data_IF_319415604991
#
_entry.id   IF_319415604991
#
_cell.length_a   1.000
_cell.length_b   1.000
_cell.length_c   1.000
_cell.angle_alpha   90.00
_cell.angle_beta   90.00
_cell.angle_gamma   90.00
#
_symmetry.space_group_name_H-M   'P 1'
#
loop_
_entity.id
_entity.type
_entity.pdbx_description
1 polymer ?
#
# COMPACT_ATOMS: atom_id res chain seq x y z
N UNK A 1 -31.11 26.91 -2.27
CA UNK A 1 -32.19 26.03 -2.18
C UNK A 1 -32.54 25.66 -0.35
N UNK A 2 -31.31 25.18 -0.15
CA UNK A 2 -31.60 24.74 1.53
C UNK A 2 -31.16 26.48 1.91
N UNK A 3 -31.91 26.23 3.26
CA UNK A 3 -31.23 27.69 4.37
C UNK A 3 -29.92 27.50 5.07
N UNK A 4 -29.22 28.25 5.88
CA UNK A 4 -28.46 28.43 6.42
C UNK A 4 -28.05 27.27 7.86
N UNK A 5 -29.28 26.50 7.93
CA UNK A 5 -29.40 25.15 8.18
C UNK A 5 -29.46 23.65 7.27
N UNK A 6 -29.52 23.77 6.66
CA UNK A 6 -29.59 22.76 5.68
C UNK A 6 -30.88 22.54 5.54
N UNK A 7 -32.06 23.50 5.70
CA UNK A 7 -33.56 23.23 6.34
C UNK A 7 -33.86 23.72 4.25
N UNK A 8 -34.98 22.76 3.79
CA UNK A 8 -35.71 23.00 2.76
C UNK A 8 -37.12 22.35 2.75
N UNK A 9 -37.95 23.99 2.28
CA UNK A 9 -39.87 23.28 2.50
C UNK A 9 -39.98 24.58 0.91
N UNK A 10 -41.08 23.70 0.76
CA UNK A 10 -42.17 24.47 -0.27
C UNK A 10 -42.86 24.97 0.04
N UNK A 11 -43.50 25.17 1.24
CA UNK A 11 -44.22 25.65 1.95
C UNK A 11 -44.06 27.52 1.74
N UNK A 12 -45.75 28.00 1.56
CA UNK A 12 -45.68 29.10 1.45
C UNK A 12 -45.24 30.23 2.87
N UNK A 13 -45.61 29.35 4.01
CA UNK A 13 -44.94 30.19 5.29
C UNK A 13 -43.48 29.90 5.48
N UNK A 14 -42.85 29.53 4.86
CA UNK A 14 -40.93 29.14 4.40
C UNK A 14 -40.71 30.21 3.44
N UNK A 15 -41.24 30.41 2.57
CA UNK A 15 -41.12 31.63 1.33
C UNK A 15 -42.34 31.41 0.65
N UNK A 16 -42.78 32.85 0.43
CA UNK A 16 -43.85 33.32 -0.37
C UNK A 16 -43.95 32.24 -1.87
N UNK A 17 -45.05 32.12 -2.44
CA UNK A 17 -44.93 31.17 -3.61
C UNK A 17 -44.66 32.79 -4.90
N UNK A 18 -44.67 33.83 -4.51
CA UNK A 18 -44.95 35.23 -5.01
C UNK A 18 -43.73 35.13 -5.27
N UNK A 19 -43.00 35.34 -3.82
CA UNK A 19 -41.38 36.47 -4.44
C UNK A 19 -40.57 35.17 -5.07
N UNK A 20 -39.95 36.21 -6.00
CA UNK A 20 -38.77 35.44 -7.09
C UNK A 20 -39.21 33.94 -7.63
N UNK A 21 -40.48 33.81 -8.04
CA UNK A 21 -40.78 32.34 -8.17
C UNK A 21 -40.12 31.66 -9.05
N UNK A 22 -39.63 30.40 -8.59
CA UNK A 22 -38.63 29.37 -9.18
C UNK A 22 -37.49 30.03 -9.55
N UNK A 23 -36.88 31.11 -9.13
CA UNK A 23 -35.56 31.95 -9.27
C UNK A 23 -34.08 30.77 -8.96
N UNK A 24 -34.41 30.68 -7.62
CA UNK A 24 -33.56 29.29 -7.31
C UNK A 24 -32.18 30.31 -6.95
N UNK A 25 -32.07 31.13 -6.50
CA UNK A 25 -30.64 31.92 -6.08
C UNK A 25 -31.12 32.02 -5.13
N UNK A 26 -31.86 32.02 -3.55
CA UNK A 26 -31.73 31.60 -2.38
C UNK A 26 -32.83 30.55 -1.51
N UNK A 27 -32.77 30.66 -0.69
CA UNK A 27 -33.80 29.61 0.01
C UNK A 27 -35.22 30.63 0.30
N UNK A 28 -34.57 31.89 -0.04
CA UNK A 28 -36.22 32.48 0.18
C UNK A 28 -36.97 32.93 -0.88
N UNK A 29 -36.30 32.61 -2.15
CA UNK A 29 -37.18 32.42 -3.19
C UNK A 29 -38.35 31.20 -3.19
N UNK A 30 -39.68 31.97 -3.90
CA UNK A 30 -40.95 30.98 -3.86
C UNK A 30 -40.19 29.73 -5.16
N UNK A 31 -41.22 28.71 -4.61
CA UNK A 31 -41.73 27.80 -5.59
C UNK A 31 -42.99 27.66 -5.90
N UNK A 32 -43.15 27.29 -7.44
CA UNK A 32 -44.41 27.14 -7.59
C UNK A 32 -44.85 26.25 -9.02
N UNK A 33 -45.25 25.61 -9.20
CA UNK A 33 -45.36 24.51 -10.15
C UNK A 33 -47.01 24.53 -10.56
N UNK A 34 -47.65 25.00 -9.87
CA UNK A 34 -49.53 24.77 -10.19
C UNK A 34 -49.77 25.69 -11.27
N UNK A 35 -50.39 25.20 -12.07
CA UNK A 35 -51.05 26.17 -13.37
C UNK A 35 -51.93 27.27 -13.17
N UNK A 36 -51.71 28.25 -12.41
CA UNK A 36 -52.57 29.32 -12.28
C UNK A 36 -51.09 30.02 -11.44
N UNK A 37 -51.90 31.41 -11.29
CA UNK A 37 -50.60 32.45 -10.78
C UNK A 37 -50.76 31.92 -9.59
N UNK A 38 -49.14 32.19 -8.86
CA UNK A 38 -48.61 31.63 -7.78
C UNK A 38 -49.46 32.29 -6.43
N UNK A 39 -50.19 31.50 -5.78
CA UNK A 39 -50.97 31.43 -4.82
C UNK A 39 -50.78 30.78 -3.04
N UNK A 40 -49.96 31.59 -2.15
CA UNK A 40 -49.62 31.21 -1.00
C UNK A 40 -50.63 30.30 -0.03
N UNK A 41 -52.37 30.67 -0.59
CA UNK A 41 -53.08 29.26 0.45
C UNK A 41 -53.02 27.75 -0.55
N UNK A 42 -52.07 27.60 -1.16
CA UNK A 42 -52.15 26.14 -2.07
C UNK A 42 -50.62 25.43 -1.79
N UNK A 43 -50.54 24.59 -2.40
CA UNK A 43 -49.16 23.99 -2.48
C UNK A 43 -48.76 24.40 -3.44
N UNK A 44 -47.40 24.50 -3.45
CA UNK A 44 -46.72 24.42 -4.32
C UNK A 44 -46.59 23.68 -5.73
N UNK A 45 -46.70 21.85 -5.32
CA UNK A 45 -46.48 20.98 -6.85
C UNK A 45 -47.64 20.41 -6.63
N UNK A 46 -47.97 20.19 -7.63
CA UNK A 46 -49.24 19.46 -8.13
C UNK A 46 -48.66 17.59 -8.08
N UNK A 47 -49.96 17.07 -7.96
CA UNK A 47 -50.10 15.85 -8.14
C UNK A 47 -49.46 15.17 -8.86
N UNK A 48 -48.21 14.65 -8.72
CA UNK A 48 -47.76 13.47 -9.59
C UNK A 48 -45.95 13.18 -8.28
N UNK A 49 -45.51 11.79 -8.90
CA UNK A 49 -44.41 11.87 -8.48
C UNK A 49 -43.17 12.52 -9.11
N UNK A 50 -42.36 13.00 -8.45
CA UNK A 50 -41.35 14.03 -8.34
C UNK A 50 -39.96 13.13 -7.71
N UNK A 51 -39.36 13.42 -8.92
CA UNK A 51 -37.44 12.70 -8.53
C UNK A 51 -36.85 14.22 -8.15
N UNK A 52 -35.65 13.14 -6.78
CA UNK A 52 -35.10 14.51 -5.86
C UNK A 52 -33.75 14.01 -6.07
N UNK A 53 -33.25 14.55 -6.62
CA UNK A 53 -31.47 14.65 -7.16
C UNK A 53 -30.31 15.74 -6.50
N UNK A 54 -29.36 15.21 -5.95
CA UNK A 54 -28.85 16.06 -5.18
C UNK A 54 -27.26 16.40 -6.20
N UNK A 55 -27.41 17.30 -6.72
CA UNK A 55 -26.48 18.08 -7.67
C UNK A 55 -24.95 18.33 -7.20
N UNK A 56 -23.81 18.40 -7.83
CA UNK A 56 -21.95 18.21 -7.47
C UNK A 56 -22.19 20.08 -6.96
N UNK A 57 -21.91 20.67 -5.83
CA UNK A 57 -21.20 21.76 -5.76
C UNK A 57 -20.54 22.03 -4.96
N UNK A 58 -19.32 22.66 -4.73
CA UNK A 58 -17.89 23.14 -3.85
C UNK A 58 -18.80 22.78 -2.75
N UNK A 59 -19.53 22.79 -1.86
CA UNK A 59 -19.71 22.35 -0.57
C UNK A 59 -20.00 20.67 -0.39
N UNK A 60 -19.95 19.77 -1.49
CA UNK A 60 -20.58 18.35 -1.38
C UNK A 60 -19.51 17.68 -2.58
N UNK A 61 -18.39 18.62 -2.16
CA UNK A 61 -16.90 18.00 -2.81
C UNK A 61 -16.26 16.94 -2.01
N UNK A 62 -16.12 15.42 -2.62
CA UNK A 62 -15.30 14.40 -2.15
C UNK A 62 -16.38 13.77 -1.37
N UNK A 63 -17.93 14.08 -1.35
CA UNK A 63 -19.01 13.46 -0.51
C UNK A 63 -19.73 12.58 -1.64
N UNK A 64 -19.93 11.65 -1.25
CA UNK A 64 -21.28 10.77 -2.02
C UNK A 64 -21.97 11.37 -2.35
N UNK A 65 -22.71 11.86 -3.15
CA UNK A 65 -23.87 12.78 -3.26
C UNK A 65 -24.99 11.35 -3.29
N UNK A 66 -26.29 11.79 -2.23
CA UNK A 66 -27.38 11.21 -2.21
C UNK A 66 -27.83 10.56 -3.54
N UNK A 67 -27.91 9.37 -3.87
CA UNK A 67 -28.56 9.37 -5.13
C UNK A 67 -30.21 9.41 -5.24
N UNK A 68 -30.38 9.58 -6.29
CA UNK A 68 -32.42 10.26 -6.89
C UNK A 68 -32.88 9.75 -6.43
N UNK A 69 -33.92 10.33 -6.07
CA UNK A 69 -35.15 9.15 -5.18
C UNK A 69 -36.67 9.72 -5.14
N UNK A 70 -37.32 9.30 -5.38
CA UNK A 70 -38.69 9.42 -5.71
C UNK A 70 -39.33 10.07 -4.48
N UNK A 71 -39.90 10.74 -4.64
CA UNK A 71 -41.18 11.36 -3.73
C UNK A 71 -42.58 11.57 -4.14
N UNK A 72 -43.67 10.95 -3.35
CA UNK A 72 -45.21 11.01 -4.29
C UNK A 72 -45.89 12.39 -3.56
N UNK A 73 -46.80 13.15 -4.52
CA UNK A 73 -47.21 13.96 -3.83
C UNK A 73 -48.76 13.60 -4.40
N UNK A 74 -49.36 12.86 -3.55
CA UNK A 74 -50.73 12.61 -3.55
C UNK A 74 -51.88 13.29 -3.00
N UNK A 75 -51.64 14.22 -2.45
CA UNK A 75 -52.87 14.56 -1.41
C UNK A 75 -52.30 16.58 -1.08
N UNK A 76 -53.49 16.95 -1.00
CA UNK A 76 -53.16 18.44 -0.83
C UNK A 76 -52.86 18.96 0.41
N UNK A 77 -51.98 20.12 0.53
CA UNK A 77 -51.05 20.01 1.70
C UNK A 77 -50.69 18.85 3.10
N UNK A 78 -50.21 18.38 2.28
CA UNK A 78 -48.89 17.25 2.83
C UNK A 78 -47.49 17.38 2.83
N UNK A 79 -47.04 17.36 3.62
CA UNK A 79 -45.82 17.07 4.28
C UNK A 79 -45.62 16.24 3.96
N UNK A 80 -44.19 15.95 3.79
CA UNK A 80 -43.14 14.45 3.20
C UNK A 80 -42.41 14.86 4.37
N UNK A 81 -42.09 14.34 5.25
CA UNK A 81 -40.90 13.99 5.73
C UNK A 81 -39.56 12.88 5.32
N UNK A 82 -38.72 13.84 4.86
CA UNK A 82 -37.41 12.89 4.56
C UNK A 82 -36.48 12.57 5.67
N UNK A 83 -36.85 13.34 6.44
CA UNK A 83 -36.02 12.97 7.93
C UNK A 83 -34.42 14.02 7.50
N UNK A 84 -33.37 13.04 8.08
CA UNK A 84 -32.07 13.45 7.73
C UNK A 84 -31.28 13.05 6.09
N UNK A 85 -31.54 14.04 5.28
CA UNK A 85 -30.75 13.25 3.98
C UNK A 85 -29.27 13.47 4.77
N UNK A 86 -28.08 13.12 4.58
CA UNK A 86 -27.20 13.07 4.92
C UNK A 86 -25.67 12.28 3.74
N UNK A 87 -25.08 13.14 3.38
CA UNK A 87 -24.15 12.82 2.72
C UNK A 87 -23.12 11.98 3.18
N UNK A 88 -22.83 10.85 2.49
CA UNK A 88 -21.56 10.14 3.19
C UNK A 88 -20.40 10.34 2.30
N UNK A 89 -19.08 10.42 3.37
CA UNK A 89 -17.79 10.83 2.61
C UNK A 89 -17.67 9.69 2.14
N UNK A 90 -17.10 10.23 0.65
CA UNK A 90 -16.52 9.06 -0.05
C UNK A 90 -15.27 8.44 0.41
N UNK A 91 -15.15 7.63 1.13
CA UNK A 91 -13.88 6.95 1.61
C UNK A 91 -13.24 6.69 0.24
N UNK A 92 -11.75 7.47 0.64
CA UNK A 92 -10.60 7.89 -0.38
C UNK A 92 -10.21 6.70 0.24
N UNK A 93 -9.50 5.71 -0.92
CA UNK A 93 -8.48 4.58 -0.33
C UNK A 93 -7.29 5.16 -0.64
N UNK A 94 -6.36 5.18 0.36
CA UNK A 94 -4.82 5.45 0.19
C UNK A 94 -3.74 4.46 -0.10
N UNK A 95 -3.01 4.74 -0.72
CA UNK A 95 -1.52 3.58 -1.03
C UNK A 95 -0.65 4.12 -0.63
N UNK A 96 0.25 3.49 -0.43
CA UNK A 96 1.89 3.93 0.76
C UNK A 96 2.63 2.38 -0.19
N UNK A 97 3.30 2.83 -0.33
CA UNK A 97 4.34 2.00 -1.67
C UNK A 97 5.88 2.06 -0.28
N UNK A 98 6.60 0.97 -0.57
CA UNK A 98 7.86 0.64 -0.40
C UNK A 98 8.82 -0.48 -0.96
N UNK A 99 9.63 0.28 -1.93
CA UNK A 99 10.01 -0.94 -2.92
C UNK A 99 11.43 -1.60 -2.35
N UNK A 100 11.94 -2.53 -2.13
CA UNK A 100 13.16 -3.56 -1.47
C UNK A 100 13.69 -4.68 -2.40
N UNK A 101 15.08 -4.83 -2.00
CA UNK A 101 15.43 -5.95 -2.41
C UNK A 101 14.65 -7.17 -1.86
N UNK A 102 14.69 -8.47 -2.37
CA UNK A 102 14.28 -9.44 -1.93
C UNK A 102 15.23 -9.92 -0.89
N UNK A 103 16.36 -10.12 -0.96
CA UNK A 103 17.61 -10.81 -0.42
C UNK A 103 17.85 -10.04 0.95
N UNK A 104 18.69 -8.43 0.56
CA UNK A 104 19.15 -7.80 1.45
C UNK A 104 17.64 -7.40 2.44
N UNK A 105 16.59 -6.59 1.61
CA UNK A 105 15.55 -5.81 2.62
C UNK A 105 16.04 -4.56 2.04
N UNK A 106 16.97 -4.15 1.32
CA UNK A 106 17.66 -2.77 1.07
C UNK A 106 17.48 -2.37 -0.39
N UNK A 107 17.34 -0.53 -0.55
CA UNK A 107 17.25 0.02 -1.83
C UNK A 107 18.21 -0.01 -2.96
N UNK A 108 19.33 -0.80 -1.91
CA UNK A 108 20.38 -1.38 -3.24
C UNK A 108 20.56 -2.64 -3.52
N UNK A 109 20.67 -3.31 -5.07
CA UNK A 109 20.68 -4.44 -5.69
C UNK A 109 22.01 -4.68 -6.34
N UNK A 110 22.73 -5.44 -5.79
CA UNK A 110 24.24 -6.57 -6.91
C UNK A 110 23.35 -6.41 -8.32
N UNK A 111 23.67 -5.72 -9.88
CA UNK A 111 23.13 -6.33 -10.98
C UNK A 111 23.62 -7.76 -11.09
N UNK A 112 22.69 -8.65 -11.62
CA UNK A 112 22.76 -9.95 -11.81
C UNK A 112 21.85 -10.80 -12.87
N UNK A 113 21.57 -12.04 -13.30
CA UNK A 113 20.90 -12.46 -14.00
C UNK A 113 19.61 -12.75 -13.24
N UNK A 114 19.66 -12.73 -12.06
CA UNK A 114 18.14 -13.18 -11.39
C UNK A 114 18.15 -11.96 -10.48
N UNK A 115 17.86 -10.46 -10.71
CA UNK A 115 16.99 -9.58 -9.47
C UNK A 115 15.27 -9.89 -9.19
N UNK A 116 15.36 -9.80 -8.14
CA UNK A 116 13.99 -9.54 -7.82
C UNK A 116 13.36 -8.36 -6.71
N UNK A 117 12.85 -7.37 -6.78
CA UNK A 117 12.39 -6.57 -6.15
C UNK A 117 10.99 -6.71 -4.96
N UNK A 118 10.86 -6.39 -4.72
CA UNK A 118 9.63 -6.83 -3.25
C UNK A 118 9.25 -5.04 -3.33
N UNK A 119 8.28 -5.33 -3.51
CA UNK A 119 7.24 -3.95 -3.42
C UNK A 119 6.18 -4.70 -2.04
N UNK A 120 6.03 -3.16 -0.98
CA UNK A 120 5.20 -3.85 0.31
C UNK A 120 4.48 -2.10 -0.16
N UNK A 121 2.79 -2.81 -0.19
CA UNK A 121 1.61 -1.89 -0.27
C UNK A 121 1.03 -2.29 0.64
N UNK A 122 1.08 -0.99 1.63
CA UNK A 122 -0.18 -0.55 2.58
C UNK A 122 -1.21 0.53 1.90
N UNK A 123 -2.17 -0.25 1.96
CA UNK A 123 -4.00 0.34 1.42
C UNK A 123 -4.54 0.08 2.63
N UNK A 124 -5.04 1.86 2.59
CA UNK A 124 -6.34 2.04 3.90
C UNK A 124 -7.23 2.30 3.52
N UNK A 125 -8.76 2.45 3.68
CA UNK A 125 -9.84 2.54 3.26
C UNK A 125 -10.61 1.37 2.75
N UNK A 126 -9.91 0.61 2.43
CA UNK A 126 -10.78 -0.45 1.52
C UNK A 126 -11.99 -1.10 2.24
N UNK A 127 -12.89 -1.51 1.22
CA UNK A 127 -14.31 -2.29 1.71
C UNK A 127 -14.08 -4.04 1.82
N UNK A 128 -13.95 -4.30 2.67
CA UNK A 128 -14.06 -5.37 3.10
C UNK A 128 -15.11 -6.81 2.31
N UNK A 129 -14.74 -7.63 2.15
CA UNK A 129 -14.95 -8.69 1.30
C UNK A 129 -14.90 -8.42 -0.06
N UNK A 130 -14.61 -7.50 -0.67
CA UNK A 130 -14.56 -6.03 -1.80
C UNK A 130 -13.45 -6.88 -2.64
N UNK A 131 -13.30 -7.49 -4.24
CA UNK A 131 -12.42 -8.11 -4.85
C UNK A 131 -11.55 -6.65 -5.67
N UNK A 132 -10.36 -6.41 -5.30
CA UNK A 132 -9.68 -5.60 -5.81
C UNK A 132 -8.20 -6.05 -6.97
N UNK A 133 -7.89 -6.03 -7.92
CA UNK A 133 -6.39 -5.64 -8.74
C UNK A 133 -5.23 -4.73 -8.59
N UNK A 134 -4.47 -5.23 -7.72
CA UNK A 134 -3.00 -4.28 -7.65
C UNK A 134 -2.18 -4.46 -8.84
N UNK A 135 -2.14 -3.45 -9.65
CA UNK A 135 -0.82 -3.73 -11.18
C UNK A 135 0.21 -2.95 -10.63
N UNK A 136 1.42 -3.21 -10.80
CA UNK A 136 2.31 -2.88 -10.30
C UNK A 136 3.62 -3.41 -11.69
N UNK A 137 4.24 -2.09 -11.76
CA UNK A 137 5.50 -2.11 -12.95
C UNK A 137 6.66 -1.57 -12.70
N UNK A 138 7.96 -1.66 -12.61
CA UNK A 138 9.24 -1.35 -12.60
C UNK A 138 9.45 0.00 -13.86
N UNK A 139 9.58 1.43 -13.43
CA UNK A 139 10.39 2.24 -14.16
C UNK A 139 11.81 2.52 -14.46
N UNK A 140 12.01 2.89 -15.26
CA UNK A 140 13.89 3.39 -15.52
C UNK A 140 13.78 4.31 -14.85
N UNK A 141 14.62 5.30 -13.92
CA UNK A 141 14.25 6.36 -13.41
C UNK A 141 14.80 7.46 -14.08
N UNK A 142 16.33 7.26 -14.94
CA UNK A 142 16.57 8.52 -15.63
C UNK A 142 16.00 8.81 -17.04
N UNK A 143 15.49 7.81 -17.92
CA UNK A 143 14.25 7.47 -18.77
C UNK A 143 12.98 7.77 -18.38
N UNK A 144 12.48 7.92 -17.09
CA UNK A 144 11.13 8.28 -17.06
C UNK A 144 10.17 7.19 -17.85
N UNK A 145 10.85 6.49 -18.07
CA UNK A 145 10.21 4.74 -19.14
C UNK A 145 10.22 3.41 -18.68
N UNK A 146 9.03 2.80 -18.81
CA UNK A 146 8.90 1.08 -18.39
C UNK A 146 10.06 0.66 -18.20
N UNK A 147 10.52 -0.53 -18.03
CA UNK A 147 11.55 -0.91 -17.70
C UNK A 147 11.39 -2.31 -18.57
N UNK A 148 11.99 -2.53 -19.99
CA UNK A 148 11.75 -3.62 -20.53
C UNK A 148 13.55 -4.34 -20.52
N UNK A 149 13.02 -5.52 -20.60
CA UNK A 149 13.81 -6.63 -20.43
C UNK A 149 13.34 -7.50 -21.83
N UNK A 150 14.40 -8.01 -22.98
CA UNK A 150 14.02 -8.48 -23.91
C UNK A 150 12.39 -8.21 -24.69
N UNK A 151 12.55 -6.84 -25.39
CA UNK A 151 11.25 -6.00 -25.16
C UNK A 151 9.81 -6.43 -24.26
N UNK A 152 10.18 -7.07 -23.32
CA UNK A 152 9.13 -7.44 -22.02
C UNK A 152 9.16 -6.43 -21.37
N UNK A 153 7.37 -5.66 -20.67
CA UNK A 153 7.70 -4.90 -19.37
C UNK A 153 7.97 -5.72 -18.21
N UNK A 154 8.32 -5.20 -17.42
CA UNK A 154 8.46 -5.91 -16.36
C UNK A 154 7.54 -5.38 -15.40
N UNK A 155 5.99 -6.33 -15.80
CA UNK A 155 4.91 -5.99 -14.69
C UNK A 155 4.27 -7.12 -13.80
N UNK A 156 3.82 -6.58 -12.57
CA UNK A 156 3.38 -7.79 -12.22
C UNK A 156 1.88 -7.34 -11.69
N UNK A 157 0.27 -8.14 -11.48
CA UNK A 157 -0.89 -8.23 -11.59
C UNK A 157 -1.31 -9.23 -10.25
N UNK A 158 -1.84 -8.17 -9.05
CA UNK A 158 -2.17 -9.25 -7.85
C UNK A 158 -3.47 -9.18 -7.96
N UNK A 159 -4.64 -10.06 -7.92
CA UNK A 159 -5.71 -9.96 -6.93
C UNK A 159 -5.75 -10.75 -5.70
N UNK A 160 -6.54 -9.87 -5.09
CA UNK A 160 -7.58 -10.12 -3.80
C UNK A 160 -8.58 -9.52 -3.26
N UNK A 161 -9.11 -10.52 -2.27
CA UNK A 161 -10.75 -9.71 -1.40
C UNK A 161 -9.71 -9.37 -0.32
N UNK A 162 -10.43 -8.18 0.06
CA UNK A 162 -10.01 -7.42 1.04
C UNK A 162 -10.65 -8.11 2.98
N UNK A 163 -9.61 -8.28 3.45
CA UNK A 163 -10.77 -9.26 4.65
C UNK A 163 -10.81 -8.07 5.89
N UNK A 164 -10.05 -6.77 5.49
CA UNK A 164 -9.86 -5.89 6.28
C UNK A 164 -9.78 -4.15 5.33
N UNK A 165 -10.45 -2.93 6.49
CA UNK A 165 -10.36 -2.11 5.52
C UNK A 165 -8.82 -1.69 5.15
N UNK A 166 -7.70 -2.03 6.09
CA UNK A 166 -6.53 -1.60 5.71
C UNK A 166 -5.60 -2.64 5.88
N UNK A 167 -4.88 -2.98 4.95
CA UNK A 167 -4.20 -4.13 4.72
C UNK A 167 -2.51 -3.88 4.16
N UNK A 168 -1.53 -4.58 3.97
CA UNK A 168 -0.66 -4.66 3.42
C UNK A 168 -0.35 -6.13 2.49
N UNK A 169 0.01 -5.97 1.36
CA UNK A 169 0.13 -6.62 0.09
C UNK A 169 1.55 -6.34 -0.12
N UNK A 170 2.06 -7.42 -0.66
CA UNK A 170 3.42 -7.82 -1.07
C UNK A 170 3.43 -8.54 -2.53
N UNK A 171 4.06 -7.44 -3.65
CA UNK A 171 4.15 -8.39 -4.93
C UNK A 171 5.21 -7.84 -5.47
N UNK A 172 6.02 -9.14 -6.14
CA UNK A 172 7.70 -9.55 -6.67
C UNK A 172 7.96 -8.92 -7.95
N UNK A 173 8.81 -8.52 -8.63
CA UNK A 173 9.28 -8.66 -10.11
C UNK A 173 10.63 -8.64 -10.15
N UNK A 174 10.57 -10.82 -10.95
CA UNK A 174 11.95 -11.03 -11.03
C UNK A 174 12.34 -10.63 -12.35
N UNK A 175 13.41 -10.17 -12.63
CA UNK A 175 13.91 -10.41 -13.93
C UNK A 175 15.57 -10.44 -14.15
N UNK A 176 16.17 -10.11 -15.89
CA UNK A 176 17.28 -10.28 -15.44
C UNK A 176 17.83 -9.05 -15.72
N UNK A 177 18.51 -8.32 -14.91
CA UNK A 177 19.19 -7.41 -14.21
C UNK A 177 20.70 -7.08 -14.41
N UNK A 178 21.37 -7.84 -15.03
CA UNK A 178 22.65 -7.83 -15.24
C UNK A 178 23.25 -6.88 -15.94
N UNK A 179 22.32 -6.03 -17.24
CA UNK A 179 22.95 -4.87 -17.79
C UNK A 179 22.58 -3.54 -17.17
N UNK A 180 21.77 -3.59 -16.06
CA UNK A 180 21.12 -2.74 -14.86
C UNK A 180 22.21 -2.18 -13.96
N UNK A 181 23.46 -2.51 -14.67
CA UNK A 181 24.56 -1.57 -13.43
C UNK A 181 24.40 -0.41 -13.22
N UNK A 182 24.43 0.49 -12.39
CA UNK A 182 24.52 1.65 -12.14
C UNK A 182 22.91 2.57 -12.64
N UNK A 183 22.22 1.69 -12.49
CA UNK A 183 20.48 2.32 -12.88
C UNK A 183 20.01 2.39 -12.04
N UNK A 184 19.23 3.50 -11.76
CA UNK A 184 17.79 3.25 -10.58
C UNK A 184 16.38 2.90 -11.08
N UNK A 185 15.30 1.97 -10.25
CA UNK A 185 14.52 2.15 -10.78
C UNK A 185 13.20 2.12 -10.09
N UNK A 186 12.54 2.63 -10.17
CA UNK A 186 10.84 2.79 -9.44
C UNK A 186 9.71 1.81 -9.67
N UNK A 187 9.57 1.34 -8.56
CA UNK A 187 7.72 0.88 -8.67
C UNK A 187 6.87 2.07 -8.45
N UNK A 188 5.75 1.64 -9.72
CA UNK A 188 4.91 2.26 -9.57
C UNK A 188 3.21 1.58 -9.67
N UNK A 189 2.30 2.01 -9.41
CA UNK A 189 1.83 0.84 -8.71
C UNK A 189 0.11 1.79 -8.88
N UNK A 190 -1.33 1.02 -9.49
CA UNK A 190 -2.40 1.23 -9.45
C UNK A 190 -2.97 -0.24 -8.97
N UNK A 191 -4.55 0.22 -8.02
CA UNK A 191 -5.34 -0.07 -7.05
C UNK A 191 -6.53 -0.29 -8.31
N UNK A 192 -7.18 -1.32 -8.70
CA UNK A 192 -8.68 -1.40 -9.41
C UNK A 192 -9.43 -2.08 -8.42
N UNK A 193 -10.92 -1.25 -8.24
CA UNK A 193 -12.06 -2.28 -8.21
C UNK A 193 -12.32 -3.21 -9.05
N UNK A 194 -12.93 -4.23 -8.51
CA UNK A 194 -12.95 -5.89 -9.17
C UNK A 194 -14.53 -6.08 -9.05
N UNK A 195 -15.32 -4.89 -8.54
CA UNK A 195 -16.81 -5.18 -8.18
C UNK A 195 -17.68 -5.85 -9.59
N UNK A 196 -17.12 -4.74 -10.51
CA UNK A 196 -17.73 -4.77 -11.91
C UNK A 196 -16.45 -5.27 -12.58
N UNK A 197 -16.13 -7.03 -12.93
CA UNK A 197 -14.98 -7.30 -13.79
C UNK A 197 -14.95 -6.80 -15.72
N UNK A 198 -16.31 -6.58 -15.88
CA UNK A 198 -16.09 -5.82 -17.29
C UNK A 198 -15.99 -4.79 -17.50
N UNK A 199 -16.20 -4.19 -16.42
CA UNK A 199 -15.64 -2.32 -16.19
C UNK A 199 -14.57 -2.12 -15.19
N UNK A 200 -13.38 -2.29 -14.70
CA UNK A 200 -12.71 -2.37 -13.34
C UNK A 200 -12.56 -0.64 -13.27
N UNK A 201 -12.94 -0.40 -12.05
CA UNK A 201 -12.28 1.03 -11.73
C UNK A 201 -11.20 1.19 -11.06
N UNK A 202 -10.34 2.09 -12.06
CA UNK A 202 -9.12 2.50 -10.95
C UNK A 202 -9.61 3.26 -9.60
N UNK A 203 -9.30 3.06 -8.06
CA UNK A 203 -9.71 3.65 -7.25
C UNK A 203 -8.52 4.66 -6.78
N UNK A 204 -7.10 4.20 -7.00
CA UNK A 204 -5.85 5.00 -6.32
C UNK A 204 -4.72 4.18 -7.07
N UNK A 205 -3.89 5.20 -6.89
CA UNK A 205 -2.51 5.09 -7.75
C UNK A 205 -1.52 5.55 -6.81
N UNK A 206 -0.14 5.22 -7.26
CA UNK A 206 1.42 5.37 -6.63
C UNK A 206 2.27 5.63 -8.02
N UNK A 207 2.50 6.89 -8.39
CA UNK A 207 3.31 6.50 -9.87
C UNK A 207 4.11 8.37 -9.68
N UNK A 208 4.86 8.30 -8.83
CA UNK A 208 5.92 9.39 -8.33
C UNK A 208 7.25 8.85 -8.55
N UNK A 209 7.77 9.21 -9.87
CA UNK A 209 8.98 9.20 -10.28
C UNK A 209 10.60 9.30 -9.18
N UNK A 210 10.26 9.97 -9.01
CA UNK A 210 11.36 10.62 -7.45
C UNK A 210 10.64 10.05 -6.39
N UNK A 211 10.12 9.40 -5.92
CA UNK A 211 9.59 8.69 -4.98
C UNK A 211 11.11 7.65 -4.48
N UNK A 212 11.51 8.14 -3.56
CA UNK A 212 13.08 7.44 -2.62
C UNK A 212 12.43 6.35 -2.21
N UNK A 213 11.33 6.01 -1.21
CA UNK A 213 10.22 5.42 -0.94
C UNK A 213 10.16 4.20 -2.44
N UNK A 214 10.08 4.45 -2.97
CA UNK A 214 9.99 3.85 -4.37
C UNK A 214 11.40 3.13 -5.00
N UNK A 215 12.37 3.67 -5.02
CA UNK A 215 13.69 3.51 -5.78
C UNK A 215 14.51 2.79 -4.87
N UNK A 216 15.13 1.79 -5.98
CA UNK A 216 16.04 1.13 -5.81
C UNK A 216 17.36 1.49 -6.47
N UNK A 217 18.56 1.50 -5.99
CA UNK A 217 19.64 1.55 -7.39
C UNK A 217 20.03 -0.01 -7.74
N UNK A 218 20.50 -0.45 -8.64
CA UNK A 218 20.94 -1.69 -8.80
C UNK A 218 23.02 -0.94 -8.98
N UNK A 219 23.42 -1.85 -8.51
CA UNK A 219 24.97 -1.02 -8.29
C UNK A 219 26.00 -2.76 -9.78
N UNK A 220 26.54 -1.95 -10.02
CA UNK A 220 27.18 -3.08 -10.96
C UNK A 220 28.15 -4.07 -10.12
N UNK A 221 27.88 -5.32 -10.57
CA UNK A 221 28.68 -5.85 -9.97
C UNK A 221 30.43 -5.73 -9.65
N UNK A 222 31.02 -5.85 -8.56
CA UNK A 222 32.32 -5.45 -8.06
C UNK A 222 32.72 -6.21 -8.99
N UNK A 223 34.13 -5.67 -9.74
CA UNK A 223 35.29 -6.70 -10.63
C UNK A 223 35.96 -7.43 -9.06
N UNK A 224 35.90 -9.01 -9.93
CA UNK A 224 36.93 -9.65 -8.97
C UNK A 224 38.95 -9.21 -9.68
N UNK A 225 39.33 -8.80 -8.86
CA UNK A 225 40.97 -8.24 -8.89
C UNK A 225 41.45 -9.82 -10.10
N UNK A 226 41.46 -9.41 -11.11
CA UNK A 226 42.10 -10.56 -12.06
C UNK A 226 43.36 -10.37 -11.65
N UNK A 227 44.21 -11.58 -11.16
CA UNK A 227 45.30 -12.18 -10.96
C UNK A 227 45.95 -11.49 -11.84
N UNK A 228 46.61 -10.01 -12.03
CA UNK A 228 48.06 -10.19 -12.83
C UNK A 228 48.79 -11.15 -12.92
N UNK A 229 49.06 -11.33 -14.33
CA UNK A 229 49.97 -12.43 -14.46
C UNK A 229 51.66 -11.97 -14.51
N UNK A 230 52.27 -12.52 -13.57
CA UNK A 230 53.79 -11.70 -13.68
C UNK A 230 54.09 -11.69 -15.12
N UNK A 231 54.71 -10.59 -15.68
CA UNK A 231 55.52 -10.36 -16.38
C UNK A 231 57.01 -10.73 -16.26
N UNK A 232 57.42 -11.43 -17.76
CA UNK A 232 58.55 -12.12 -17.29
C UNK A 232 59.67 -10.69 -17.43
N UNK A 233 60.75 -10.37 -16.58
CA UNK A 233 62.22 -9.61 -16.40
C UNK A 233 62.62 -10.35 -16.16
N UNK A 234 64.10 -10.38 -16.92
CA UNK A 234 65.31 -11.21 -16.65
C UNK A 234 66.20 -10.62 -16.02
N UNK A 235 67.11 -11.16 -14.39
CA UNK A 235 68.32 -11.24 -13.64
C UNK A 235 67.74 -9.71 -12.76
N UNK A 236 68.45 -10.23 -11.15
CA UNK A 236 69.42 -10.85 -10.57
C UNK A 236 68.93 -11.51 -9.08
N UNK A 237 69.47 -12.60 -8.33
CA UNK A 237 70.04 -12.62 -7.20
C UNK A 237 69.46 -11.87 -6.24
N UNK A 238 68.67 -12.35 -5.42
CA UNK A 238 68.66 -12.59 -3.83
C UNK A 238 67.31 -13.30 -3.43
N UNK A 239 67.28 -14.39 -2.77
CA UNK A 239 66.02 -15.20 -2.24
C UNK A 239 66.56 -15.24 -0.68
N UNK A 240 65.68 -14.39 -0.44
CA UNK A 240 64.84 -15.15 1.07
C UNK A 240 64.37 -16.09 0.80
N UNK A 241 64.37 -17.44 1.44
CA UNK A 241 63.37 -18.64 1.48
C UNK A 241 62.79 -18.66 2.69
N UNK A 242 61.64 -19.43 2.89
CA UNK A 242 60.34 -19.66 3.91
C UNK A 242 59.32 -18.66 3.36
N UNK A 243 58.12 -18.69 3.50
CA UNK A 243 57.57 -20.17 4.32
C UNK A 243 57.07 -19.62 5.79
N UNK A 244 56.23 -18.62 5.91
CA UNK A 244 55.60 -18.02 7.63
C UNK A 244 54.38 -18.56 7.77
N UNK A 245 55.14 -20.13 8.29
CA UNK A 245 54.06 -20.39 8.86
C UNK A 245 53.17 -19.71 10.39
N UNK A 246 53.42 -18.62 10.33
CA UNK A 246 53.41 -17.85 11.33
C UNK A 246 52.07 -17.76 12.41
N UNK A 247 51.02 -17.86 11.42
CA UNK A 247 49.68 -17.82 11.81
C UNK A 247 48.59 -19.29 11.68
N UNK A 248 49.21 -20.22 10.59
CA UNK A 248 48.58 -21.41 11.12
C UNK A 248 48.67 -22.38 11.98
N UNK A 249 49.79 -21.79 13.00
CA UNK A 249 49.83 -22.47 14.18
C UNK A 249 48.86 -22.10 15.13
N UNK A 250 48.60 -20.80 15.51
CA UNK A 250 47.79 -20.34 15.92
C UNK A 250 46.26 -20.66 16.06
N UNK A 251 46.07 -20.63 14.86
CA UNK A 251 44.62 -21.51 14.40
C UNK A 251 44.25 -23.08 14.30
N UNK A 252 45.45 -23.42 14.34
CA UNK A 252 45.32 -25.35 14.85
C UNK A 252 45.25 -25.28 16.29
N UNK A 253 46.04 -24.55 17.13
CA UNK A 253 45.97 -25.06 18.55
C UNK A 253 44.58 -23.96 18.97
N UNK A 254 43.84 -22.93 18.45
CA UNK A 254 42.88 -22.39 18.83
C UNK A 254 41.21 -23.71 18.23
N UNK A 255 41.66 -24.69 17.15
CA UNK A 255 40.74 -25.37 17.27
C UNK A 255 41.00 -26.65 18.02
N UNK A 256 42.07 -26.83 18.40
CA UNK A 256 42.48 -28.03 19.19
C UNK A 256 42.02 -28.09 20.47
N UNK A 257 41.83 -26.36 21.72
CA UNK A 257 41.14 -26.32 22.42
C UNK A 257 39.59 -26.15 22.65
N UNK A 258 38.90 -26.15 21.29
CA UNK A 258 37.38 -25.99 21.83
C UNK A 258 37.15 -27.24 22.07
N UNK A 259 37.75 -28.30 21.38
CA UNK A 259 37.34 -30.11 20.90
C UNK A 259 37.74 -30.70 23.07
N UNK A 260 38.54 -29.86 23.46
CA UNK A 260 38.97 -30.40 24.72
C UNK A 260 37.69 -30.03 26.04
N UNK A 261 37.18 -28.00 25.59
CA UNK A 261 36.28 -27.83 26.73
C UNK A 261 34.97 -28.85 26.86
N UNK A 262 34.34 -29.50 25.03
CA UNK A 262 33.42 -29.69 25.18
C UNK A 262 33.31 -31.27 26.23
N UNK A 263 34.22 -31.87 25.90
CA UNK A 263 34.14 -33.79 26.61
C UNK A 263 34.72 -33.00 28.27
N UNK A 264 35.49 -31.94 28.90
CA UNK A 264 35.58 -31.38 29.85
C UNK A 264 34.43 -30.92 30.77
N UNK A 265 33.76 -30.38 29.86
CA UNK A 265 32.10 -29.94 30.89
C UNK A 265 30.94 -31.13 30.75
N UNK A 266 30.99 -32.26 29.68
CA UNK A 266 30.63 -33.61 29.53
C UNK A 266 30.45 -34.29 31.15
N UNK A 267 32.02 -34.36 31.18
CA UNK A 267 32.75 -35.24 32.44
C UNK A 267 32.44 -34.47 34.05
N UNK A 268 32.22 -33.53 33.61
CA UNK A 268 31.81 -32.25 35.27
C UNK A 268 30.30 -32.12 35.84
N UNK A 269 29.77 -32.44 34.77
CA UNK A 269 28.33 -32.75 34.44
C UNK A 269 27.86 -34.40 35.22
N UNK A 270 28.66 -34.80 34.66
CA UNK A 270 28.51 -36.02 34.76
C UNK A 270 28.56 -36.56 36.40
N UNK A 271 29.85 -36.28 36.96
CA UNK A 271 30.58 -36.60 37.95
C UNK A 271 29.28 -35.53 38.95
N UNK A 272 28.66 -34.13 38.53
CA UNK A 272 27.92 -33.47 39.70
C UNK A 272 26.70 -34.23 39.81
N UNK A 273 26.03 -35.26 38.66
CA UNK A 273 24.73 -35.56 38.79
C UNK A 273 24.96 -36.86 40.12
N UNK A 274 25.93 -37.68 39.83
CA UNK A 274 26.56 -38.85 40.80
C UNK A 274 26.24 -38.40 42.25
N UNK A 275 27.20 -36.92 42.67
CA UNK A 275 27.53 -36.33 43.65
C UNK A 275 26.14 -35.87 44.74
N UNK A 276 25.46 -35.74 43.88
CA UNK A 276 23.88 -35.11 43.89
C UNK A 276 22.94 -36.35 44.51
N UNK A 277 22.76 -37.41 43.67
CA UNK A 277 22.06 -38.62 43.95
C UNK A 277 23.14 -39.31 44.99
N UNK A 278 24.09 -39.54 45.41
CA UNK A 278 24.70 -39.63 46.69
C UNK A 278 24.57 -39.20 48.00
N UNK A 279 24.19 -37.85 47.98
CA UNK A 279 23.87 -37.23 48.73
C UNK A 279 22.19 -36.94 49.24
N UNK A 280 21.53 -37.45 48.47
CA UNK A 280 19.93 -37.72 48.47
C UNK A 280 19.74 -39.25 49.64
N UNK A 281 20.39 -40.35 48.87
CA UNK A 281 20.23 -41.58 49.38
C UNK A 281 20.52 -41.50 51.25
N UNK A 282 21.82 -40.60 51.02
CA UNK A 282 21.60 -40.69 52.80
C UNK A 282 21.68 -39.94 53.28
N UNK A 283 20.66 -39.08 52.56
CA UNK A 283 19.08 -38.37 53.55
C UNK A 283 18.35 -39.14 53.98
N UNK A 284 17.77 -40.20 52.75
CA UNK A 284 17.51 -41.28 53.45
C UNK A 284 17.34 -42.29 54.70
N UNK A 285 18.49 -42.52 54.86
CA UNK A 285 18.67 -43.22 55.18
C UNK A 285 18.91 -42.98 57.27
N UNK A 286 18.65 -41.44 57.26
CA UNK A 286 18.63 -41.14 58.18
C UNK A 286 16.96 -40.49 59.31
N UNK A 287 16.07 -40.59 58.31
CA UNK A 287 14.96 -41.10 59.22
C UNK A 287 13.96 -41.68 59.68
#
# INVERSE_FOLDING_TARGET
MTDKNGQFSTASNWASHKRNTNAGKSSEDGIWFGTSEPDDSKGALLYDTYEIEELACESNKGMKLIPAFEVVVSRNKVTIDLETLTDEYEKEITIHTTATDKITGEKVIVAGKKVTIVDTVTLDGLEEGRKYQLKGWQMLKEENAKLLIDGKKITNDYEFTADKENMEVQIEFTFDGSTLGGKQLVTFEELYDMTNPEEPKKVTEHKEINDEGQTVTIKEVPETPTPETPGTTTKTSNFPKTGDTANAILWIAILVLSAAGITGVRIWNKKKQVKRLGIEEKKEEKE
#
